data_IF_747799801717
#
_entry.id   IF_747799801717
#
_cell.length_a   1.000
_cell.length_b   1.000
_cell.length_c   1.000
_cell.angle_alpha   90.00
_cell.angle_beta   90.00
_cell.angle_gamma   90.00
#
_symmetry.space_group_name_H-M   'P 1'
#
loop_
_entity.id
_entity.type
_entity.pdbx_description
1 polymer ?
#
# COMPACT_ATOMS: atom_id res chain seq x y z
N UNK A 1 -2.37 15.56 -48.06
CA UNK A 1 -1.35 16.39 -47.11
C UNK A 1 -1.12 14.67 -46.42
N UNK A 2 -0.21 14.42 -45.98
CA UNK A 2 0.14 12.74 -45.31
C UNK A 2 -1.05 12.05 -44.29
N UNK A 3 -1.36 11.07 -44.78
CA UNK A 3 -1.82 10.00 -43.88
C UNK A 3 -0.55 9.03 -42.90
N UNK A 4 0.11 9.91 -42.60
CA UNK A 4 1.46 9.58 -42.22
C UNK A 4 1.39 9.36 -40.64
N UNK A 5 0.44 10.24 -40.43
CA UNK A 5 0.13 10.66 -38.82
C UNK A 5 -0.19 9.65 -37.64
N UNK A 6 -0.98 8.56 -38.32
CA UNK A 6 -2.09 7.07 -37.77
C UNK A 6 -1.26 6.24 -37.98
N UNK A 7 0.34 5.65 -38.23
CA UNK A 7 0.76 4.65 -38.38
C UNK A 7 2.11 4.89 -37.61
N UNK A 8 1.95 4.50 -36.53
CA UNK A 8 3.46 4.55 -35.51
C UNK A 8 3.91 3.24 -35.77
N UNK A 9 5.60 2.90 -36.15
CA UNK A 9 6.08 1.82 -36.90
C UNK A 9 5.86 0.59 -35.70
N UNK A 10 5.70 -0.38 -35.79
CA UNK A 10 5.43 -1.53 -35.03
C UNK A 10 6.21 -1.63 -34.15
N UNK A 11 7.58 -0.73 -34.22
CA UNK A 11 8.56 -0.92 -32.86
C UNK A 11 8.31 0.26 -31.86
N UNK A 12 7.35 1.12 -32.33
CA UNK A 12 7.35 2.35 -31.32
C UNK A 12 5.84 2.79 -30.58
N UNK A 13 4.58 1.96 -30.66
CA UNK A 13 3.14 2.25 -30.87
C UNK A 13 3.47 1.42 -29.24
N UNK A 14 3.54 0.56 -28.84
CA UNK A 14 3.72 0.13 -27.20
C UNK A 14 4.48 1.44 -26.17
N UNK A 15 6.01 2.26 -26.94
CA UNK A 15 6.04 3.49 -26.22
C UNK A 15 5.04 4.55 -25.92
N UNK A 16 4.56 4.78 -27.24
CA UNK A 16 3.71 5.97 -27.38
C UNK A 16 2.30 5.24 -26.70
N UNK A 17 1.64 4.23 -26.69
CA UNK A 17 0.67 4.13 -25.80
C UNK A 17 0.92 4.06 -23.81
N UNK A 18 1.97 3.64 -23.28
CA UNK A 18 2.57 3.80 -22.35
C UNK A 18 2.47 5.42 -22.06
N UNK A 19 3.18 6.25 -23.19
CA UNK A 19 3.07 7.79 -22.77
C UNK A 19 1.53 8.66 -22.85
N UNK A 20 1.37 8.07 -23.58
CA UNK A 20 -0.20 8.58 -24.03
C UNK A 20 -0.89 8.15 -22.79
N UNK A 21 -0.98 6.86 -21.87
CA UNK A 21 -1.84 6.49 -20.97
C UNK A 21 -1.51 7.18 -19.64
N UNK A 22 0.14 7.52 -19.30
CA UNK A 22 0.36 8.20 -18.00
C UNK A 22 0.25 9.53 -18.59
N UNK A 23 0.16 10.13 -19.17
CA UNK A 23 -0.15 11.72 -19.63
C UNK A 23 -1.72 11.68 -19.20
N UNK A 24 -2.44 10.71 -20.19
CA UNK A 24 -3.96 10.71 -19.75
C UNK A 24 -4.49 10.36 -17.92
N UNK A 25 -3.58 9.39 -17.37
CA UNK A 25 -3.70 9.29 -16.18
C UNK A 25 -3.66 10.49 -14.84
N UNK A 26 -2.07 11.08 -15.59
CA UNK A 26 -1.85 12.64 -14.49
C UNK A 26 -3.15 13.64 -14.87
N UNK A 27 -3.07 13.81 -15.97
CA UNK A 27 -4.15 14.68 -16.08
C UNK A 27 -5.00 14.97 -15.64
N UNK A 28 -6.10 13.83 -15.73
CA UNK A 28 -7.48 13.08 -15.15
C UNK A 28 -7.17 13.10 -13.42
N UNK A 29 -6.18 12.35 -12.97
CA UNK A 29 -5.83 12.84 -11.44
C UNK A 29 -5.64 14.22 -11.07
N UNK A 30 -5.26 15.54 -11.94
CA UNK A 30 -5.05 16.71 -11.49
C UNK A 30 -6.59 17.74 -11.57
N UNK A 31 -7.49 17.17 -12.97
CA UNK A 31 -8.80 17.28 -13.02
C UNK A 31 -9.65 17.22 -12.01
N UNK A 32 -9.52 15.69 -11.53
CA UNK A 32 -10.30 15.02 -10.57
C UNK A 32 -9.72 15.76 -9.02
N UNK A 33 -8.66 16.60 -9.00
CA UNK A 33 -8.21 16.75 -7.46
C UNK A 33 -8.07 15.10 -6.45
N UNK A 34 -7.53 14.50 -7.67
CA UNK A 34 -7.48 13.11 -7.05
C UNK A 34 -6.76 13.04 -5.55
N UNK A 35 -6.54 12.91 -4.60
CA UNK A 35 -6.01 12.89 -3.56
C UNK A 35 -5.45 11.66 -3.12
N UNK A 36 -4.30 11.97 -1.96
CA UNK A 36 -3.91 10.72 -1.40
C UNK A 36 -4.54 9.62 -0.38
N UNK A 37 -5.73 9.87 0.50
CA UNK A 37 -6.41 9.66 0.39
C UNK A 37 -7.49 8.41 0.07
N UNK A 38 -8.06 9.20 -1.57
CA UNK A 38 -8.58 8.38 -2.43
C UNK A 38 -7.98 7.24 -2.92
N UNK A 39 -6.54 7.60 -3.30
CA UNK A 39 -5.44 6.75 -3.90
C UNK A 39 -5.21 5.78 -2.77
N UNK A 40 -5.06 5.67 -1.69
CA UNK A 40 -5.16 5.07 -0.83
C UNK A 40 -6.41 3.88 -0.85
N UNK A 41 -7.78 4.75 -0.68
CA UNK A 41 -8.81 4.43 -0.96
C UNK A 41 -9.49 2.92 -2.28
N UNK A 42 -8.87 3.56 -3.02
CA UNK A 42 -8.77 2.52 -4.15
C UNK A 42 -7.96 1.21 -4.27
N UNK A 43 -6.71 1.79 -3.91
CA UNK A 43 -5.13 1.19 -4.30
C UNK A 43 -4.75 0.57 -3.06
N UNK A 44 -5.57 -0.48 -2.03
CA UNK A 44 -5.04 -1.06 -0.41
C UNK A 44 -4.37 -1.34 -0.81
N UNK A 45 -4.24 -2.80 -1.26
CA UNK A 45 -3.14 -3.58 -1.83
C UNK A 45 -1.37 -3.14 -2.11
N UNK A 46 -1.47 -1.40 -2.76
CA UNK A 46 -0.18 -0.89 -2.71
C UNK A 46 0.53 -0.48 -1.78
N UNK A 47 2.59 -0.56 -1.35
CA UNK A 47 2.22 0.07 -0.67
C UNK A 47 1.84 1.29 0.18
N UNK A 48 1.98 2.62 -1.04
CA UNK A 48 1.08 3.61 -0.59
C UNK A 48 -0.03 3.78 0.13
N UNK A 49 -1.24 3.10 -0.77
CA UNK A 49 -2.64 2.96 0.39
C UNK A 49 -2.52 1.96 1.33
N UNK A 50 -1.28 0.90 1.29
CA UNK A 50 -1.20 0.45 2.84
C UNK A 50 -0.95 1.53 4.20
N UNK A 51 0.35 2.01 3.37
CA UNK A 51 0.90 3.22 4.41
C UNK A 51 -0.43 3.98 5.07
N UNK A 52 -0.83 4.91 4.06
CA UNK A 52 -1.99 5.54 4.42
C UNK A 52 -3.51 5.03 4.98
N UNK A 53 -3.48 3.72 4.77
CA UNK A 53 -4.91 3.08 5.89
C UNK A 53 -4.20 2.62 7.29
N UNK A 54 -3.26 2.51 7.33
CA UNK A 54 -2.75 1.65 8.59
C UNK A 54 -2.33 3.12 9.81
N UNK A 55 -3.83 2.50 10.54
CA UNK A 55 -3.56 3.39 11.81
C UNK A 55 -3.06 2.63 12.87
N UNK A 56 -2.81 3.14 14.13
CA UNK A 56 -1.89 2.75 15.30
C UNK A 56 -3.32 1.66 15.78
N UNK A 57 -4.58 1.66 16.12
CA UNK A 57 -5.38 0.44 16.21
C UNK A 57 -5.19 -0.80 15.41
N UNK A 58 -5.14 -0.19 13.93
CA UNK A 58 -4.97 -1.68 12.96
C UNK A 58 -3.40 -2.02 12.83
N UNK A 59 -2.45 -1.77 13.57
CA UNK A 59 -1.49 -1.95 13.78
C UNK A 59 -0.59 -2.74 14.82
N UNK A 60 -1.53 -1.86 16.50
CA UNK A 60 -1.52 -2.73 17.66
C UNK A 60 -1.84 -4.31 17.99
N UNK A 61 -1.12 -4.86 18.35
CA UNK A 61 -1.79 -6.28 19.03
C UNK A 61 -3.02 -5.60 19.62
N UNK A 62 -4.25 -6.61 19.64
CA UNK A 62 -5.00 -6.73 21.06
C UNK A 62 -5.62 -7.95 21.27
N UNK A 63 -5.81 -8.46 22.23
CA UNK A 63 -6.27 -9.43 22.82
C UNK A 63 -5.31 -10.22 23.50
N UNK A 64 -5.49 -11.98 22.74
CA UNK A 64 -4.35 -12.66 23.10
C UNK A 64 -3.24 -12.70 22.67
N UNK A 65 -2.98 -11.47 21.63
CA UNK A 65 -1.84 -10.67 21.13
C UNK A 65 -0.82 -10.24 22.04
N UNK A 66 -1.79 -9.24 22.87
CA UNK A 66 -0.90 -8.24 23.11
C UNK A 66 -0.08 -8.69 24.33
N UNK A 67 0.73 -9.90 24.44
CA UNK A 67 1.58 -10.48 25.27
C UNK A 67 1.20 -10.06 27.10
N UNK A 68 0.23 -10.18 27.30
CA UNK A 68 -0.41 -10.09 28.80
C UNK A 68 0.09 -10.72 30.01
N UNK A 69 0.49 -10.31 31.13
CA UNK A 69 0.65 -11.15 32.43
C UNK A 69 0.40 -10.61 33.32
N UNK A 70 0.29 -11.51 34.19
CA UNK A 70 -0.32 -11.35 35.82
C UNK A 70 0.57 -10.68 36.53
N UNK A 71 0.42 -9.98 37.74
CA UNK A 71 0.92 -9.01 38.33
C UNK A 71 1.72 -10.13 39.56
N UNK A 72 1.95 -11.27 39.85
CA UNK A 72 1.99 -12.53 40.58
C UNK A 72 3.14 -13.71 39.22
N UNK A 73 3.18 -12.91 38.25
CA UNK A 73 3.77 -13.89 37.32
C UNK A 73 5.18 -13.63 37.51
N UNK A 74 6.26 -14.76 37.14
CA UNK A 74 7.34 -14.98 37.06
C UNK A 74 8.06 -13.96 36.11
N UNK A 75 8.78 -14.29 35.77
CA UNK A 75 10.26 -13.60 34.81
C UNK A 75 10.36 -14.26 34.08
N UNK A 76 10.24 -15.74 34.08
CA UNK A 76 10.29 -17.37 33.53
C UNK A 76 9.31 -17.07 32.46
N UNK A 77 7.78 -16.73 33.37
CA UNK A 77 6.76 -16.99 32.49
C UNK A 77 6.62 -15.47 31.67
N UNK A 78 7.30 -14.35 31.78
CA UNK A 78 7.71 -13.17 30.98
C UNK A 78 8.13 -13.43 29.44
N UNK A 79 9.68 -14.16 29.52
CA UNK A 79 10.07 -14.59 28.89
C UNK A 79 8.97 -15.80 27.84
N UNK A 80 8.69 -16.99 28.22
CA UNK A 80 7.82 -17.89 27.79
C UNK A 80 7.00 -17.04 26.38
N UNK A 81 5.76 -16.07 27.84
CA UNK A 81 5.12 -15.50 26.55
C UNK A 81 6.13 -14.77 25.58
N UNK A 82 6.83 -13.76 25.80
CA UNK A 82 7.57 -13.04 24.67
C UNK A 82 7.78 -13.78 23.61
N UNK A 83 8.27 -14.64 24.04
CA UNK A 83 8.39 -15.92 22.62
C UNK A 83 7.61 -16.63 21.86
N UNK A 84 6.48 -16.62 22.73
CA UNK A 84 5.40 -17.16 21.90
C UNK A 84 4.60 -16.50 21.68
N UNK A 85 4.89 -15.20 21.18
CA UNK A 85 4.01 -13.78 20.92
C UNK A 85 4.97 -12.79 19.91
N UNK A 86 5.77 -13.25 19.59
CA UNK A 86 7.03 -12.91 18.87
C UNK A 86 7.17 -11.37 17.79
N UNK A 87 7.76 -10.62 18.67
CA UNK A 87 7.66 -8.71 18.19
C UNK A 87 7.63 -8.59 17.05
N UNK A 88 7.97 -9.43 15.97
CA UNK A 88 8.24 -8.62 14.50
C UNK A 88 7.05 -10.07 13.32
N UNK A 89 6.11 -9.52 13.44
CA UNK A 89 5.24 -10.42 12.18
C UNK A 89 5.97 -10.75 11.09
N UNK A 90 5.01 -11.99 11.03
CA UNK A 90 4.66 -12.72 9.29
C UNK A 90 3.06 -11.84 9.58
#
# INVERSE_FOLDING_TARGET
>A
MNAALWILPPTTSTTLALAIGDALAVTLMQERNFSKEEFALYHPGGSLGRRRLLTVGKAMRSGEKACLIGRESTILDALFIMTRYLSGQR
#
